data_IF_057847786808
#
_entry.id   IF_057847786808
#
_cell.length_a   1.000
_cell.length_b   1.000
_cell.length_c   1.000
_cell.angle_alpha   90.00
_cell.angle_beta   90.00
_cell.angle_gamma   90.00
#
_symmetry.space_group_name_H-M   'P 1'
#
loop_
_entity.id
_entity.type
_entity.pdbx_description
1 polymer ?
#
# COMPACT_ATOMS: atom_id res chain seq x y z
N UNK A 1 -6.15 -7.58 20.36
CA UNK A 1 -7.12 -8.27 19.62
C UNK A 1 -7.54 -9.10 21.10
N UNK A 2 -8.70 -9.73 20.86
CA UNK A 2 -8.82 -10.76 21.95
C UNK A 2 -8.38 -12.26 21.40
N UNK A 3 -7.53 -12.52 22.71
CA UNK A 3 -6.52 -13.98 22.44
C UNK A 3 -7.18 -15.12 21.45
N UNK A 4 -8.56 -15.54 21.91
CA UNK A 4 -9.64 -16.41 21.56
C UNK A 4 -9.17 -16.60 19.75
N UNK A 5 -9.51 -15.19 19.16
CA UNK A 5 -9.29 -14.57 17.85
C UNK A 5 -8.27 -14.81 17.37
N UNK A 6 -7.26 -14.10 17.97
CA UNK A 6 -5.75 -14.70 17.27
C UNK A 6 -5.54 -15.85 17.51
N UNK A 7 -5.65 -16.55 17.92
CA UNK A 7 -5.41 -18.05 18.25
C UNK A 7 -6.39 -18.48 16.85
N UNK A 8 -7.68 -18.37 16.43
CA UNK A 8 -8.51 -18.47 15.42
C UNK A 8 -7.31 -18.36 13.96
N UNK A 9 -7.10 -17.10 14.04
CA UNK A 9 -6.72 -17.11 12.74
C UNK A 9 -5.23 -17.24 12.51
N UNK A 10 -4.65 -18.09 13.68
CA UNK A 10 -3.13 -18.57 12.98
C UNK A 10 -3.00 -19.68 12.97
N UNK A 11 -4.32 -20.56 13.77
CA UNK A 11 -4.71 -21.48 12.94
C UNK A 11 -5.55 -21.75 11.43
N UNK A 12 -5.77 -20.80 11.56
CA UNK A 12 -6.86 -20.57 9.84
C UNK A 12 -5.55 -20.04 8.99
N UNK A 13 -4.53 -19.55 9.00
CA UNK A 13 -3.57 -18.71 8.20
C UNK A 13 -2.48 -20.25 7.99
N UNK A 14 -2.27 -20.99 9.11
CA UNK A 14 -1.30 -22.15 9.01
C UNK A 14 -2.30 -23.05 7.78
N UNK A 15 -3.34 -23.12 8.07
CA UNK A 15 -4.28 -24.28 7.30
C UNK A 15 -4.52 -23.68 5.77
N UNK A 16 -3.88 -22.57 5.39
CA UNK A 16 -4.27 -21.82 4.30
C UNK A 16 -2.94 -21.67 3.38
N UNK A 17 -1.37 -21.79 4.36
CA UNK A 17 -0.27 -21.20 4.25
C UNK A 17 -0.01 -19.97 3.74
N UNK A 18 -1.23 -18.95 4.81
CA UNK A 18 -1.18 -17.74 4.16
C UNK A 18 -0.55 -17.00 5.42
N UNK A 19 -0.47 -15.91 5.50
CA UNK A 19 -0.55 -14.76 6.46
C UNK A 19 -1.88 -14.39 7.02
N UNK A 20 -1.62 -14.25 8.31
CA UNK A 20 -2.93 -13.71 9.46
C UNK A 20 -3.34 -12.38 8.59
N UNK A 21 -2.58 -11.61 8.69
CA UNK A 21 -2.80 -10.57 7.80
C UNK A 21 -3.72 -10.54 6.75
N UNK A 22 -3.35 -11.46 6.25
CA UNK A 22 -4.37 -11.77 4.76
C UNK A 22 -5.49 -12.26 4.90
N UNK A 23 -5.74 -13.51 6.10
CA UNK A 23 -6.97 -13.83 6.57
C UNK A 23 -7.85 -12.99 7.06
N UNK A 24 -7.03 -11.84 7.20
CA UNK A 24 -7.98 -10.68 8.28
C UNK A 24 -8.34 -9.83 7.24
N UNK A 25 -7.36 -9.65 6.46
CA UNK A 25 -8.02 -8.31 5.06
C UNK A 25 -8.92 -8.91 4.03
N UNK A 26 -8.96 -10.47 3.93
CA UNK A 26 -9.95 -11.10 3.04
C UNK A 26 -11.35 -11.45 3.88
N UNK A 27 -11.19 -11.26 4.67
CA UNK A 27 -12.57 -11.29 5.79
C UNK A 27 -13.24 -9.65 6.02
N UNK A 28 -12.55 -8.86 6.63
CA UNK A 28 -13.14 -7.57 5.86
C UNK A 28 -13.72 -6.82 5.07
N UNK A 29 -12.35 -7.48 3.89
CA UNK A 29 -13.03 -6.97 2.20
C UNK A 29 -14.24 -7.66 2.35
N UNK A 30 -14.39 -8.74 2.16
CA UNK A 30 -15.47 -9.41 2.51
C UNK A 30 -16.93 -9.00 3.32
N UNK A 31 -16.66 -8.50 4.46
CA UNK A 31 -17.92 -7.70 5.10
C UNK A 31 -18.17 -6.82 4.73
N UNK A 32 -17.14 -5.75 4.91
CA UNK A 32 -17.34 -4.27 4.22
C UNK A 32 -17.42 -3.81 3.29
N UNK A 33 -17.31 -4.70 2.58
CA UNK A 33 -17.05 -4.21 0.84
C UNK A 33 -15.48 -3.43 0.41
N UNK A 34 -14.93 -4.13 0.39
CA UNK A 34 -13.44 -3.65 0.11
C UNK A 34 -12.87 -3.56 -1.36
N UNK A 35 -12.15 -2.35 -1.97
CA UNK A 35 -11.97 -2.04 -2.74
C UNK A 35 -11.14 -3.30 -3.90
N UNK A 36 -11.32 -4.34 -5.22
CA UNK A 36 -11.05 -4.85 -5.68
C UNK A 36 -9.43 -4.56 -5.83
N UNK A 37 -8.60 -5.66 -5.23
CA UNK A 37 -6.81 -5.51 -5.60
C UNK A 37 -6.70 -4.28 -6.29
N UNK A 38 -6.48 -3.42 -6.94
CA UNK A 38 -6.43 -2.50 -7.98
C UNK A 38 -5.47 -2.93 -8.25
N UNK A 39 -5.32 -3.64 -9.80
CA UNK A 39 -3.96 -3.90 -10.33
C UNK A 39 -3.12 -2.29 -10.83
N UNK A 40 -2.11 -2.52 -9.85
CA UNK A 40 -1.08 -1.27 -10.05
C UNK A 40 -0.63 -1.69 -11.24
N UNK A 41 -0.57 -0.51 -12.13
CA UNK A 41 0.16 -0.81 -13.70
C UNK A 41 1.71 -0.67 -13.30
N UNK A 42 1.69 -1.53 -13.29
CA UNK A 42 4.01 -1.48 -12.55
C UNK A 42 4.21 -1.30 -14.13
N UNK A 43 3.76 -1.23 -15.32
CA UNK A 43 3.85 -0.97 -16.53
C UNK A 43 3.97 0.64 -16.64
N UNK A 44 5.38 1.12 -16.55
CA UNK A 44 5.34 2.80 -16.42
C UNK A 44 6.21 3.08 -15.09
N UNK A 45 6.08 2.88 -13.65
CA UNK A 45 6.78 3.42 -12.98
C UNK A 45 8.76 3.04 -12.93
N UNK A 46 8.97 4.38 -12.71
CA UNK A 46 10.30 5.17 -13.03
C UNK A 46 10.18 5.20 -14.64
N UNK A 47 8.79 5.77 -15.28
CA UNK A 47 9.35 5.70 -16.51
C UNK A 47 8.57 7.63 -16.75
N UNK A 48 9.12 8.74 -16.19
CA UNK A 48 8.74 9.94 -16.52
C UNK A 48 9.20 10.54 -17.61
N UNK A 49 10.06 9.97 -18.34
CA UNK A 49 10.95 10.83 -19.12
C UNK A 49 11.87 11.28 -18.68
N UNK A 50 12.14 12.22 -17.75
CA UNK A 50 13.36 12.28 -17.03
C UNK A 50 14.22 11.27 -16.17
N UNK A 51 15.47 11.55 -16.77
CA UNK A 51 16.72 10.52 -16.48
C UNK A 51 16.81 11.11 -15.27
N UNK A 52 16.54 12.54 -14.69
CA UNK A 52 16.87 13.14 -13.06
C UNK A 52 16.81 13.71 -11.99
N UNK A 53 15.03 13.10 -12.31
CA UNK A 53 14.32 13.47 -11.31
C UNK A 53 14.62 12.87 -10.04
N UNK A 54 15.40 11.63 -9.95
CA UNK A 54 15.66 11.20 -8.70
C UNK A 54 16.79 11.77 -7.96
N UNK A 55 17.75 12.31 -9.20
CA UNK A 55 18.92 13.22 -8.45
C UNK A 55 18.33 14.80 -8.48
N UNK A 56 17.38 15.48 -8.72
CA UNK A 56 17.25 16.68 -8.53
C UNK A 56 15.65 16.58 -7.75
N UNK A 57 15.57 16.04 -6.71
CA UNK A 57 13.95 15.49 -6.53
C UNK A 57 14.50 16.73 -5.24
N UNK A 58 15.27 16.98 -4.34
CA UNK A 58 15.68 18.01 -3.27
C UNK A 58 15.11 19.78 -3.79
N UNK A 59 15.73 20.07 -5.20
CA UNK A 59 15.32 21.35 -5.57
C UNK A 59 14.43 21.27 -6.33
N UNK A 60 13.51 20.35 -7.02
CA UNK A 60 12.12 20.02 -7.41
C UNK A 60 11.42 20.20 -6.24
N UNK A 61 11.23 19.57 -4.88
CA UNK A 61 10.46 19.99 -4.06
C UNK A 61 10.72 21.19 -3.24
N UNK A 62 11.62 21.43 -3.30
CA UNK A 62 11.98 23.10 -2.39
C UNK A 62 11.33 23.98 -3.82
N UNK A 63 11.37 23.94 -5.10
CA UNK A 63 10.65 24.71 -5.81
C UNK A 63 9.35 24.67 -6.28
N UNK A 64 8.45 23.36 -5.85
CA UNK A 64 7.06 23.40 -5.83
C UNK A 64 6.87 23.50 -4.60
N UNK A 65 7.14 23.70 -3.29
CA UNK A 65 6.78 23.98 -1.66
C UNK A 65 6.91 25.19 -1.49
N UNK A 66 8.15 25.78 -2.66
CA UNK A 66 8.08 27.16 -2.57
C UNK A 66 6.73 28.08 -2.90
N UNK A 67 6.59 27.48 -4.04
CA UNK A 67 5.77 28.03 -4.69
C UNK A 67 3.85 27.92 -4.24
N UNK A 68 4.14 26.98 -3.27
CA UNK A 68 2.75 26.46 -2.22
C UNK A 68 2.49 27.32 -1.21
N UNK A 69 3.71 27.86 -0.57
CA UNK A 69 3.72 29.17 0.76
C UNK A 69 3.51 29.81 0.26
N UNK A 70 3.40 31.09 -0.99
CA UNK A 70 3.36 32.22 -1.45
C UNK A 70 2.09 32.32 -2.01
N UNK A 71 0.91 31.38 -1.76
CA UNK A 71 -0.85 31.86 -2.42
C UNK A 71 -1.56 31.34 -1.00
#
# INVERSE_FOLDING_TARGET
>A
MPDSLAAALAREARRRRVSVSQIAREALEARLGGATRRRLPFVGLGRSGYRTTARDLDALLEAEWGRDRHR
#
